data_IF_473444964335
#
_entry.id   IF_473444964335
#
_cell.length_a   1.000
_cell.length_b   1.000
_cell.length_c   1.000
_cell.angle_alpha   90.00
_cell.angle_beta   90.00
_cell.angle_gamma   90.00
#
_symmetry.space_group_name_H-M   'P 1'
#
loop_
_entity.id
_entity.type
_entity.pdbx_description
1 polymer ?
#
# COMPACT_ATOMS: atom_id res chain seq x y z
N UNK A 1 27.04 -19.58 19.43
CA UNK A 1 26.29 -19.25 17.96
C UNK A 1 25.70 -17.75 18.34
N UNK A 2 26.15 -16.63 17.51
CA UNK A 2 25.85 -15.28 18.05
C UNK A 2 23.62 -15.48 17.29
N UNK A 3 23.16 -15.30 18.62
CA UNK A 3 21.79 -15.08 17.97
C UNK A 3 21.30 -13.85 17.27
N UNK A 4 21.23 -14.12 15.70
CA UNK A 4 20.78 -12.68 14.77
C UNK A 4 19.52 -12.40 15.26
N UNK A 5 19.56 -10.97 15.72
CA UNK A 5 18.52 -10.23 15.94
C UNK A 5 17.22 -10.73 15.22
N UNK A 6 16.31 -11.18 15.60
CA UNK A 6 15.02 -11.45 15.39
C UNK A 6 14.33 -10.00 14.87
N UNK A 7 13.76 -9.65 13.46
CA UNK A 7 12.80 -8.61 13.12
C UNK A 7 12.19 -7.69 14.23
N UNK A 8 11.91 -8.28 15.46
CA UNK A 8 11.18 -7.58 16.60
C UNK A 8 12.12 -7.15 17.59
N UNK A 9 13.46 -6.73 16.72
CA UNK A 9 14.10 -6.10 18.16
C UNK A 9 14.81 -4.61 17.70
N UNK A 10 13.96 -3.80 16.44
CA UNK A 10 14.62 -2.64 16.49
C UNK A 10 13.32 -1.64 17.32
N UNK A 11 13.94 -1.18 18.19
CA UNK A 11 13.16 -0.23 19.25
C UNK A 11 12.49 0.91 17.95
N UNK A 12 11.57 1.21 17.56
CA UNK A 12 11.14 2.20 17.30
C UNK A 12 10.95 3.78 17.92
N UNK A 13 11.17 4.49 17.47
CA UNK A 13 11.09 5.78 18.21
C UNK A 13 9.04 6.08 18.49
N UNK A 14 9.50 6.87 19.52
CA UNK A 14 7.70 7.57 19.98
C UNK A 14 6.93 7.63 18.67
N UNK A 15 5.96 7.26 18.81
CA UNK A 15 4.97 7.85 17.43
C UNK A 15 5.40 6.83 16.35
N UNK A 16 5.90 6.33 16.41
CA UNK A 16 6.17 4.97 15.12
C UNK A 16 5.52 3.97 15.15
N UNK A 17 5.15 3.32 14.05
CA UNK A 17 4.60 2.06 14.29
C UNK A 17 5.11 1.01 12.98
N UNK A 18 5.24 -0.09 13.86
CA UNK A 18 5.24 -1.15 12.91
C UNK A 18 4.14 -1.90 11.96
N UNK A 19 4.48 -2.21 10.98
CA UNK A 19 3.40 -2.56 10.06
C UNK A 19 3.92 -3.79 9.09
N UNK A 20 3.06 -4.37 8.83
CA UNK A 20 3.43 -5.73 7.64
C UNK A 20 2.78 -5.08 6.12
N UNK A 21 3.65 -5.30 5.11
CA UNK A 21 3.14 -5.02 3.59
C UNK A 21 3.92 -5.95 2.72
N UNK A 22 2.28 -6.00 2.01
CA UNK A 22 2.43 -6.97 1.09
C UNK A 22 2.21 -5.99 -0.44
N UNK A 23 2.96 -6.46 -1.45
CA UNK A 23 3.60 -6.01 -2.17
C UNK A 23 2.53 -6.24 -3.59
N UNK A 24 1.90 -5.70 -4.76
CA UNK A 24 1.36 -6.19 -5.91
C UNK A 24 1.79 -5.43 -7.05
N UNK A 25 1.72 -5.83 -8.49
CA UNK A 25 1.69 -5.28 -9.26
C UNK A 25 0.68 -4.84 -10.33
N UNK A 26 -0.11 -3.98 -10.29
CA UNK A 26 -1.64 -3.87 -11.01
C UNK A 26 -1.14 -3.42 -12.53
N UNK A 27 -1.33 -3.98 -13.28
CA UNK A 27 -1.28 -3.33 -14.89
C UNK A 27 -2.93 -3.50 -15.15
N UNK A 28 -3.46 -2.56 -15.69
CA UNK A 28 -4.98 -2.13 -16.31
C UNK A 28 -4.56 -1.31 -17.68
N UNK A 29 -5.12 -1.05 -18.53
CA UNK A 29 -5.39 -0.49 -19.57
C UNK A 29 -5.16 1.42 -19.17
N UNK A 30 -5.50 1.55 -17.92
CA UNK A 30 -4.99 3.19 -17.41
C UNK A 30 -3.03 3.38 -17.44
N UNK A 31 -2.71 2.07 -17.31
CA UNK A 31 -0.98 2.30 -16.73
C UNK A 31 -0.88 0.78 -15.83
N UNK A 32 0.31 1.13 -15.46
CA UNK A 32 0.80 0.48 -14.40
C UNK A 32 1.29 0.98 -13.07
N UNK A 33 0.83 -0.01 -11.75
CA UNK A 33 0.48 0.95 -10.63
C UNK A 33 1.13 -0.17 -9.74
N UNK A 34 1.92 0.57 -8.69
CA UNK A 34 2.10 -0.30 -7.39
C UNK A 34 1.32 -0.36 -6.00
N UNK A 35 0.40 -1.35 -5.93
CA UNK A 35 -0.01 -1.59 -4.69
C UNK A 35 1.02 -1.78 -3.62
N UNK A 36 0.13 -1.10 -2.72
CA UNK A 36 0.89 -1.52 -1.08
C UNK A 36 -0.56 -1.65 -0.09
N UNK A 37 -0.16 -2.74 -0.06
CA UNK A 37 -1.32 -3.45 1.53
C UNK A 37 -0.17 -3.31 2.64
N UNK A 38 -0.98 -2.67 3.99
CA UNK A 38 -0.45 -2.57 5.12
C UNK A 38 -1.15 -3.09 5.72
N UNK A 39 -0.86 -4.12 7.06
CA UNK A 39 -1.60 -4.51 8.34
C UNK A 39 -0.86 -4.14 9.31
N UNK A 40 -1.75 -3.33 10.18
CA UNK A 40 -1.31 -2.47 11.09
C UNK A 40 -1.29 -3.47 12.47
N UNK A 41 -0.83 -3.01 13.85
CA UNK A 41 -0.77 -3.78 14.87
C UNK A 41 -1.43 -4.57 15.42
N UNK A 42 -2.73 -3.75 14.89
CA UNK A 42 -4.38 -4.23 15.92
C UNK A 42 -5.10 -4.85 15.05
N UNK A 43 -4.38 -5.27 13.59
CA UNK A 43 -5.44 -6.23 12.73
C UNK A 43 -6.15 -5.63 11.92
N UNK A 44 -5.95 -4.56 11.33
CA UNK A 44 -6.62 -3.04 10.63
C UNK A 44 -5.91 -3.15 9.10
N UNK A 45 -6.16 -2.92 8.42
CA UNK A 45 -5.32 -3.13 7.17
C UNK A 45 -5.88 -1.44 6.01
N UNK A 46 -5.08 -1.03 5.12
CA UNK A 46 -4.95 -0.03 4.73
C UNK A 46 -4.30 -0.19 3.13
N UNK A 47 -4.75 0.58 1.96
CA UNK A 47 -4.06 -0.12 0.74
C UNK A 47 -3.37 1.46 -0.11
N UNK A 48 -2.77 1.24 -0.65
CA UNK A 48 -2.07 2.19 -1.29
C UNK A 48 -1.79 1.66 -2.73
N UNK A 49 -2.23 2.64 -3.71
CA UNK A 49 -1.82 2.51 -4.82
C UNK A 49 -1.08 3.85 -5.84
N UNK A 50 0.12 3.72 -6.20
CA UNK A 50 0.92 4.75 -6.83
C UNK A 50 1.17 4.25 -8.47
N UNK A 51 1.16 5.17 -9.22
CA UNK A 51 1.64 5.50 -10.68
C UNK A 51 3.28 4.77 -10.89
N UNK A 52 3.50 3.96 -11.94
CA UNK A 52 4.89 3.44 -12.27
C UNK A 52 5.49 4.65 -12.94
N UNK A 53 4.81 4.99 -13.82
CA UNK A 53 5.24 6.34 -14.70
C UNK A 53 6.17 7.26 -13.83
N UNK A 54 7.71 7.20 -14.06
CA UNK A 54 8.04 8.22 -13.94
C UNK A 54 8.06 9.26 -14.00
N UNK A 55 7.34 9.81 -15.60
CA UNK A 55 6.42 11.07 -15.72
C UNK A 55 5.35 11.24 -15.54
N UNK A 56 4.33 10.86 -15.21
CA UNK A 56 3.46 10.48 -14.89
C UNK A 56 3.28 11.84 -13.64
N UNK A 57 2.19 12.57 -13.49
CA UNK A 57 1.86 13.70 -12.09
C UNK A 57 1.68 12.09 -11.32
N UNK A 58 2.33 12.64 -9.89
CA UNK A 58 2.28 11.69 -8.95
C UNK A 58 0.81 11.72 -8.66
N UNK A 59 0.09 10.61 -8.55
CA UNK A 59 -1.22 10.72 -7.80
C UNK A 59 -1.04 8.90 -6.75
N UNK A 60 -1.97 9.66 -5.94
CA UNK A 60 -1.81 8.40 -4.85
C UNK A 60 -3.24 7.85 -4.42
N UNK A 61 -3.49 6.97 -4.85
CA UNK A 61 -4.68 6.01 -4.60
C UNK A 61 -4.79 5.22 -2.87
N UNK A 62 -5.61 6.14 -2.08
CA UNK A 62 -5.65 5.16 -0.95
C UNK A 62 -6.81 4.65 -0.22
N UNK A 63 -6.87 3.16 0.12
CA UNK A 63 -8.19 3.20 1.41
C UNK A 63 -9.03 3.94 2.58
N UNK A 64 -9.62 3.85 3.36
CA UNK A 64 -9.56 3.84 4.39
C UNK A 64 -8.83 2.90 5.23
N UNK A 65 -8.59 2.89 6.57
CA UNK A 65 -8.62 1.90 7.19
C UNK A 65 -9.62 1.03 7.68
N UNK A 66 -9.44 -0.59 6.89
CA UNK A 66 -10.36 -1.21 7.48
C UNK A 66 -10.07 -2.63 8.14
N UNK A 67 -11.16 -3.49 8.67
CA UNK A 67 -10.53 -4.70 9.03
C UNK A 67 -10.49 -5.89 8.39
N UNK A 68 -11.24 -5.85 6.86
CA UNK A 68 -10.84 -7.06 5.77
C UNK A 68 -9.88 -6.81 5.08
N UNK A 69 -8.83 -7.34 4.65
CA UNK A 69 -7.86 -6.60 3.58
C UNK A 69 -7.98 -6.67 2.16
N UNK A 70 -9.72 -7.36 2.07
CA UNK A 70 -10.01 -7.45 0.43
C UNK A 70 -10.34 -6.36 0.40
N UNK A 71 -11.47 -5.70 1.09
CA UNK A 71 -11.88 -4.57 1.06
C UNK A 71 -10.83 -3.50 0.85
N UNK A 72 -9.74 -3.22 1.70
CA UNK A 72 -8.49 -2.03 1.59
C UNK A 72 -8.26 -2.69 0.28
N UNK A 73 -7.80 -3.43 -0.47
CA UNK A 73 -7.43 -3.63 -1.65
C UNK A 73 -7.84 -3.01 -2.86
N UNK A 74 -9.67 -4.05 -2.79
CA UNK A 74 -11.08 -3.61 -3.20
C UNK A 74 -10.99 -2.07 -3.75
N UNK A 75 -11.08 -1.28 -2.66
CA UNK A 75 -10.94 0.46 -2.70
C UNK A 75 -10.08 1.16 -3.06
N UNK A 76 -9.07 0.50 -3.55
CA UNK A 76 -7.55 1.17 -4.40
C UNK A 76 -8.23 0.40 -5.76
N UNK A 77 -8.18 -0.57 -5.65
CA UNK A 77 -8.02 -1.08 -7.28
C UNK A 77 -9.52 -0.16 -8.01
N UNK A 78 -10.31 -0.29 -7.36
CA UNK A 78 -11.80 0.72 -8.01
C UNK A 78 -11.58 2.46 -8.17
N UNK A 79 -10.88 2.89 -7.00
CA UNK A 79 -10.14 3.97 -7.55
C UNK A 79 -9.30 4.47 -8.83
N UNK A 80 -8.72 3.74 -9.05
CA UNK A 80 -7.59 3.99 -10.23
C UNK A 80 -8.51 3.51 -11.37
N UNK A 81 -9.43 2.03 -11.17
CA UNK A 81 -10.08 1.96 -12.54
C UNK A 81 -11.09 3.42 -12.84
N UNK A 82 -11.77 3.83 -11.72
CA UNK A 82 -12.27 5.55 -12.11
C UNK A 82 -11.55 6.31 -12.52
N UNK A 83 -10.59 6.85 -11.93
CA UNK A 83 -9.89 8.04 -12.23
C UNK A 83 -8.49 8.00 -12.89
N UNK A 84 -7.95 6.54 -13.23
CA UNK A 84 -6.61 6.37 -13.06
C UNK A 84 -5.94 6.82 -14.59
N UNK A 85 -6.36 7.96 -15.20
CA UNK A 85 -6.58 8.49 -16.31
C UNK A 85 -6.38 9.91 -16.52
N UNK A 86 -5.64 11.00 -15.71
CA UNK A 86 -5.20 12.20 -16.24
C UNK A 86 -4.47 12.36 -17.21
N UNK A 87 -4.71 11.77 -18.40
CA UNK A 87 -3.87 12.13 -19.71
C UNK A 87 -4.53 13.70 -20.34
N UNK A 88 -3.96 14.38 -20.04
CA UNK A 88 -3.50 15.93 -20.40
C UNK A 88 -3.20 15.95 -22.31
#
# INVERSE_FOLDING_TARGET
MAEQPAWRTVELPEGSDLVKKELFDFQCEKGQFLIELFETMDGKFYAIGTDKDPNAKMVIYGSHVVSDKRIALQTVLEKIDREGTWVD
#
